data_IF_042294974263
#
_entry.id   IF_042294974263
#
_cell.length_a   1.000
_cell.length_b   1.000
_cell.length_c   1.000
_cell.angle_alpha   90.00
_cell.angle_beta   90.00
_cell.angle_gamma   90.00
#
_symmetry.space_group_name_H-M   'P 1'
#
loop_
_entity.id
_entity.type
_entity.pdbx_description
1 polymer ?
#
# COMPACT_ATOMS: atom_id res chain seq x y z
N UNK A 1 -1.89 9.86 -13.32
CA UNK A 1 -1.00 10.60 -13.09
C UNK A 1 0.16 9.84 -13.58
N UNK A 2 1.27 10.26 -14.04
CA UNK A 2 2.67 10.03 -14.39
C UNK A 2 2.94 9.49 -12.79
N UNK A 3 3.52 10.08 -11.91
CA UNK A 3 3.77 9.47 -10.83
C UNK A 3 2.99 8.00 -10.27
N UNK A 4 1.59 7.70 -10.26
CA UNK A 4 1.11 6.14 -10.10
C UNK A 4 1.57 5.59 -11.21
N UNK A 5 1.51 5.91 -12.75
CA UNK A 5 2.14 4.83 -13.25
C UNK A 5 3.77 4.63 -13.07
N UNK A 6 4.66 5.75 -13.12
CA UNK A 6 5.72 5.38 -12.54
C UNK A 6 6.42 4.31 -10.78
N UNK A 7 5.15 4.34 -10.32
CA UNK A 7 5.36 3.56 -9.01
C UNK A 7 4.78 1.88 -9.48
N UNK A 8 4.07 1.62 -10.16
CA UNK A 8 3.03 0.71 -10.74
C UNK A 8 4.42 -0.13 -11.76
N UNK A 9 4.82 0.60 -12.58
CA UNK A 9 6.10 0.31 -13.47
C UNK A 9 7.26 -0.25 -12.15
N UNK A 10 7.62 0.66 -11.41
CA UNK A 10 8.82 0.23 -10.49
C UNK A 10 8.29 -1.21 -9.53
N UNK A 11 7.08 -1.28 -8.88
CA UNK A 11 6.63 -2.65 -8.79
C UNK A 11 6.78 -4.22 -9.99
N UNK A 12 6.35 -3.45 -10.83
CA UNK A 12 6.53 -4.85 -12.17
C UNK A 12 7.60 -4.90 -12.36
N UNK A 13 8.69 -4.00 -12.24
CA UNK A 13 10.02 -4.52 -12.56
C UNK A 13 10.80 -5.32 -11.28
N UNK A 14 10.50 -5.00 -10.27
CA UNK A 14 10.76 -5.86 -9.17
C UNK A 14 10.20 -7.18 -8.87
N UNK A 15 9.35 -7.73 -9.77
CA UNK A 15 8.83 -8.88 -9.63
C UNK A 15 7.70 -8.99 -8.64
N UNK A 16 6.92 -7.82 -8.39
CA UNK A 16 6.44 -7.89 -7.01
C UNK A 16 4.49 -7.41 -7.60
N UNK A 17 4.29 -8.59 -8.99
CA UNK A 17 3.19 -9.08 -9.72
C UNK A 17 1.63 -8.74 -8.64
N UNK A 18 1.90 -10.23 -7.76
CA UNK A 18 0.73 -9.87 -6.83
C UNK A 18 0.70 -9.18 -6.31
N UNK A 19 1.28 -8.10 -5.67
CA UNK A 19 1.26 -6.91 -4.96
C UNK A 19 0.61 -5.91 -5.85
N UNK A 20 0.96 -5.68 -7.19
CA UNK A 20 0.16 -4.70 -8.32
C UNK A 20 -1.18 -5.13 -8.66
N UNK A 21 -1.22 -6.67 -8.51
CA UNK A 21 -2.88 -7.22 -8.92
C UNK A 21 -3.71 -6.88 -7.76
N UNK A 22 -3.14 -6.78 -6.56
CA UNK A 22 -3.67 -7.14 -5.39
C UNK A 22 -4.25 -5.15 -5.57
N UNK A 23 -3.00 -4.08 -5.71
CA UNK A 23 -3.38 -2.63 -5.47
C UNK A 23 -4.49 -2.31 -6.66
N UNK A 24 -4.69 -3.12 -7.78
CA UNK A 24 -5.57 -3.51 -8.83
C UNK A 24 -7.31 -3.10 -8.19
N UNK A 25 -7.01 -4.45 -7.97
CA UNK A 25 -8.62 -5.06 -6.72
C UNK A 25 -9.27 -3.82 -5.67
N UNK A 26 -7.70 -3.16 -4.98
CA UNK A 26 -7.83 -2.37 -4.22
C UNK A 26 -8.54 -1.09 -4.94
N UNK A 27 -7.86 -0.82 -5.79
CA UNK A 27 -8.27 0.61 -6.51
C UNK A 27 -10.14 0.58 -6.92
N UNK A 28 -10.03 -0.54 -7.58
CA UNK A 28 -11.52 -1.26 -7.63
C UNK A 28 -12.65 -0.99 -6.79
N UNK A 29 -12.07 -1.36 -5.55
CA UNK A 29 -13.07 -1.68 -4.41
C UNK A 29 -13.77 -0.38 -3.97
N UNK A 30 -12.40 0.84 -3.68
CA UNK A 30 -12.33 1.97 -3.58
C UNK A 30 -13.42 2.71 -4.54
N UNK A 31 -13.39 2.65 -5.82
CA UNK A 31 -13.83 3.20 -6.78
C UNK A 31 -15.14 3.08 -6.41
N UNK A 32 -15.80 1.90 -6.66
CA UNK A 32 -16.79 0.93 -6.24
C UNK A 32 -17.53 1.95 -5.65
N UNK A 33 -17.02 2.07 -4.16
CA UNK A 33 -17.95 2.88 -3.02
C UNK A 33 -17.66 4.45 -3.17
N UNK A 34 -16.75 5.14 -3.93
CA UNK A 34 -16.63 6.77 -4.15
C UNK A 34 -17.05 7.05 -5.77
N UNK A 35 -17.00 6.41 -6.42
CA UNK A 35 -17.43 6.73 -8.21
C UNK A 35 -18.44 6.36 -8.50
N UNK A 36 -19.37 5.53 -7.54
CA UNK A 36 -20.71 5.06 -8.31
C UNK A 36 -21.63 6.11 -9.07
N UNK A 37 -21.93 5.74 -10.64
CA UNK A 37 -23.15 6.36 -11.09
C UNK A 37 -23.44 7.04 -10.59
N UNK A 38 -24.33 8.45 -11.13
CA UNK A 38 -24.96 9.22 -10.50
C UNK A 38 -27.03 8.83 -10.26
N UNK A 39 -26.66 7.42 -11.24
CA UNK A 39 -28.54 7.14 -11.40
C UNK A 39 -28.41 6.09 -10.55
N UNK A 40 -27.47 5.73 -9.73
CA UNK A 40 -27.33 4.53 -8.54
C UNK A 40 -26.90 5.20 -7.31
N UNK A 41 -26.94 6.16 -6.99
CA UNK A 41 -26.24 7.00 -5.99
C UNK A 41 -27.15 6.78 -4.82
N UNK A 42 -28.41 6.33 -4.72
CA UNK A 42 -29.12 6.28 -3.54
C UNK A 42 -28.53 4.60 -2.90
N UNK A 43 -28.14 4.09 -3.95
CA UNK A 43 -27.97 2.55 -3.25
C UNK A 43 -26.31 2.35 -2.78
N UNK A 44 -26.60 2.06 -1.24
CA UNK A 44 -25.34 2.32 -0.56
C UNK A 44 -24.79 0.90 0.13
N UNK A 45 -26.17 0.13 -0.14
CA UNK A 45 -25.82 -1.51 0.11
C UNK A 45 -25.12 -1.89 -1.02
N UNK A 46 -26.11 -1.52 -2.23
CA UNK A 46 -25.28 -2.03 -4.01
C UNK A 46 -24.26 -1.92 -4.22
N UNK A 47 -23.52 -0.61 -3.87
CA UNK A 47 -22.23 -0.54 -3.54
C UNK A 47 -21.27 -0.98 -2.92
N UNK A 48 -21.77 -1.73 -1.73
CA UNK A 48 -20.81 -2.11 -0.47
C UNK A 48 -20.85 -3.56 -1.19
N UNK A 49 -21.49 -4.70 -1.81
CA UNK A 49 -21.83 -5.81 -2.28
C UNK A 49 -20.86 -5.73 -3.15
N UNK A 50 -20.87 -5.21 -4.30
CA UNK A 50 -20.22 -4.75 -4.89
C UNK A 50 -18.57 -4.66 -5.12
N UNK A 51 -18.15 -3.86 -3.71
CA UNK A 51 -17.09 -3.69 -3.56
C UNK A 51 -16.27 -4.77 -2.51
N UNK A 52 -16.89 -5.51 -1.91
CA UNK A 52 -16.75 -6.53 -0.92
C UNK A 52 -15.98 -7.62 -1.34
N UNK A 53 -16.09 -8.33 -2.66
CA UNK A 53 -15.55 -9.23 -3.42
C UNK A 53 -14.32 -8.38 -3.92
N UNK A 54 -14.53 -7.12 -4.63
CA UNK A 54 -13.21 -6.64 -5.10
C UNK A 54 -12.13 -6.70 -3.95
N UNK A 55 -12.63 -6.01 -2.83
CA UNK A 55 -11.19 -6.24 -1.25
C UNK A 55 -11.20 -7.21 -1.03
N UNK A 56 -11.82 -8.32 -1.07
CA UNK A 56 -11.41 -9.80 -1.00
C UNK A 56 -10.25 -10.56 -2.20
N UNK A 57 -10.61 -9.74 -3.34
CA UNK A 57 -9.29 -10.64 -4.10
C UNK A 57 -8.19 -9.44 -3.92
N UNK A 58 -8.46 -8.68 -3.70
CA UNK A 58 -7.10 -7.49 -3.19
C UNK A 58 -6.90 -8.35 -2.22
N UNK A 59 -7.44 -8.82 -0.95
CA UNK A 59 -6.41 -9.54 0.08
C UNK A 59 -5.75 -10.74 -0.45
N UNK A 60 -6.30 -11.75 -0.95
CA UNK A 60 -6.29 -12.95 -1.49
C UNK A 60 -4.60 -12.57 -2.61
N UNK A 61 -5.00 -11.33 -3.11
CA UNK A 61 -3.65 -11.24 -3.89
C UNK A 61 -2.47 -10.44 -3.43
N UNK A 62 -2.57 -10.26 -2.40
CA UNK A 62 -2.06 -9.62 -1.62
C UNK A 62 -2.33 -8.87 -0.09
N UNK A 63 -1.86 -9.92 1.17
CA UNK A 63 -2.42 -8.96 2.38
C UNK A 63 -1.83 -7.74 2.73
N UNK A 64 -0.80 -7.65 1.77
CA UNK A 64 -0.31 -5.49 2.34
C UNK A 64 -1.48 -4.98 1.48
N UNK A 65 -2.08 -5.28 0.17
CA UNK A 65 -3.21 -4.39 -0.48
C UNK A 65 -4.41 -4.28 0.43
N UNK A 66 -4.67 -5.67 1.33
CA UNK A 66 -6.24 -5.82 1.92
C UNK A 66 -6.04 -5.27 3.17
N UNK A 67 -4.77 -4.65 3.94
CA UNK A 67 -4.46 -3.64 4.29
C UNK A 67 -4.91 -2.18 4.68
N UNK A 68 -4.28 -2.20 3.13
CA UNK A 68 -4.51 -0.85 2.68
C UNK A 68 -5.62 -0.25 2.49
N UNK A 69 -6.71 -1.02 1.61
CA UNK A 69 -8.14 -0.94 1.98
C UNK A 69 -9.12 -1.14 3.18
N UNK A 70 -8.40 -1.93 3.56
CA UNK A 70 -8.40 -1.27 6.11
C UNK A 70 -8.29 -0.15 6.01
N UNK A 71 -7.24 0.37 6.12
CA UNK A 71 -7.03 1.97 6.20
C UNK A 71 -8.50 2.44 5.86
N UNK A 72 -8.80 2.46 4.78
CA UNK A 72 -10.44 3.10 4.00
C UNK A 72 -10.85 3.03 4.63
N UNK A 73 -11.28 1.30 5.01
CA UNK A 73 -12.60 0.97 6.08
C UNK A 73 -12.74 1.67 7.06
N UNK A 74 -11.44 1.80 7.91
CA UNK A 74 -11.46 2.34 9.27
C UNK A 74 -12.39 3.94 9.21
N UNK A 75 -11.47 4.90 7.98
CA UNK A 75 -11.64 5.86 7.82
C UNK A 75 -12.98 6.53 7.62
N UNK A 76 -13.74 5.27 6.79
CA UNK A 76 -15.37 5.26 6.88
C UNK A 76 -15.92 5.53 7.79
N UNK A 77 -15.50 4.18 8.39
CA UNK A 77 -16.15 4.20 9.88
C UNK A 77 -16.10 4.97 10.97
N UNK A 78 -15.18 6.09 10.90
CA UNK A 78 -14.98 6.94 11.55
C UNK A 78 -15.59 8.27 11.39
N UNK A 79 -16.01 8.09 9.82
CA UNK A 79 -17.25 9.48 9.35
C UNK A 79 -18.71 8.44 9.35
N UNK A 80 -18.99 7.25 10.07
CA UNK A 80 -20.37 6.74 10.08
C UNK A 80 -20.53 6.26 8.41
N UNK A 81 -20.15 6.28 7.76
CA UNK A 81 -20.21 5.65 6.34
C UNK A 81 -20.21 4.03 6.47
N UNK A 82 -21.30 3.39 6.99
CA UNK A 82 -21.20 2.33 7.82
C UNK A 82 -20.86 1.17 6.63
N UNK A 83 -21.97 0.89 5.26
CA UNK A 83 -21.70 0.01 4.32
C UNK A 83 -20.59 0.42 3.76
N UNK A 84 -19.94 0.94 3.28
CA UNK A 84 -18.86 1.28 2.70
C UNK A 84 -17.69 0.68 3.51
N UNK A 85 -17.88 0.90 4.90
CA UNK A 85 -16.83 0.48 5.84
C UNK A 85 -16.79 -1.25 5.93
N UNK A 86 -18.29 -1.48 6.64
CA UNK A 86 -18.19 -3.13 6.12
C UNK A 86 -17.41 -3.62 5.08
N UNK A 87 -17.90 -3.30 3.83
CA UNK A 87 -17.45 -4.04 3.00
C UNK A 87 -16.26 -3.68 2.32
N UNK A 88 -15.79 -2.93 2.97
CA UNK A 88 -14.03 -2.63 2.74
C UNK A 88 -13.28 -3.11 3.73
N UNK A 89 -13.87 -3.94 4.49
CA UNK A 89 -13.27 -3.74 6.27
C UNK A 89 -13.33 -5.50 6.95
N UNK A 90 -14.88 -5.93 6.64
CA UNK A 90 -15.12 -7.40 6.78
C UNK A 90 -14.56 -8.64 5.69
N UNK A 91 -14.32 -7.95 4.12
CA UNK A 91 -13.50 -8.97 3.28
C UNK A 91 -12.28 -9.02 3.80
N UNK A 92 -11.82 -8.10 3.46
CA UNK A 92 -10.57 -8.74 4.06
C UNK A 92 -9.82 -9.27 5.22
N UNK A 93 -11.04 -8.74 6.10
CA UNK A 93 -10.62 -9.26 7.43
C UNK A 93 -11.00 -10.60 7.54
N UNK A 94 -12.05 -11.47 6.81
CA UNK A 94 -11.89 -12.74 6.66
C UNK A 94 -11.31 -13.46 5.99
N UNK A 95 -11.29 -12.99 4.89
CA UNK A 95 -9.52 -13.72 4.08
C UNK A 95 -8.71 -13.70 5.13
N UNK A 96 -7.80 -12.77 5.45
CA UNK A 96 -6.90 -13.01 6.46
C UNK A 96 -7.29 -13.67 7.55
N UNK A 97 -8.09 -13.81 8.20
CA UNK A 97 -8.89 -14.76 9.35
C UNK A 97 -8.96 -16.27 8.54
N UNK A 98 -9.19 -16.56 7.07
CA UNK A 98 -9.46 -17.70 6.63
C UNK A 98 -7.92 -18.20 6.41
N UNK A 99 -7.35 -17.30 5.79
CA UNK A 99 -5.30 -17.97 5.48
C UNK A 99 -5.02 -17.62 6.61
N UNK A 100 -4.96 -17.58 7.74
CA UNK A 100 -4.32 -17.82 8.95
C UNK A 100 -5.00 -18.67 9.75
N UNK A 101 -5.93 -19.14 9.56
CA UNK A 101 -6.49 -20.60 10.31
C UNK A 101 -5.78 -21.75 9.17
N UNK A 102 -6.08 -21.82 8.12
CA UNK A 102 -5.34 -22.83 6.99
C UNK A 102 -4.28 -22.85 6.73
N UNK A 103 -3.63 -21.84 6.86
CA UNK A 103 -2.25 -21.74 6.64
C UNK A 103 -1.52 -20.94 7.94
N UNK A 104 -1.38 -21.70 9.10
CA UNK A 104 -0.80 -20.91 9.97
C UNK A 104 0.82 -20.62 10.00
N UNK A 105 1.20 -19.08 9.88
CA UNK A 105 2.35 -18.71 9.80
C UNK A 105 2.73 -18.03 10.65
N UNK A 106 3.90 -18.26 11.61
CA UNK A 106 4.50 -17.66 12.89
C UNK A 106 5.62 -16.59 12.26
N UNK A 107 6.18 -16.29 11.37
CA UNK A 107 7.39 -15.47 10.92
C UNK A 107 7.33 -13.87 11.42
N UNK A 108 7.52 -13.35 12.31
CA UNK A 108 7.81 -11.88 12.36
C UNK A 108 8.78 -11.31 11.54
N UNK A 109 8.50 -9.55 10.34
CA UNK A 109 9.49 -9.07 10.13
C UNK A 109 8.99 -7.70 10.91
N UNK A 110 10.51 -7.24 11.53
CA UNK A 110 10.47 -5.86 12.33
C UNK A 110 10.95 -5.21 11.66
N UNK A 111 10.41 -4.01 11.82
CA UNK A 111 10.48 -2.75 10.94
C UNK A 111 11.63 -1.55 11.31
N UNK A 112 12.39 -1.42 10.84
CA UNK A 112 14.04 -0.57 11.25
C UNK A 112 13.25 0.92 11.22
N UNK A 113 14.09 2.04 12.19
CA UNK A 113 13.55 2.93 12.41
C UNK A 113 13.69 3.67 10.86
N UNK A 114 14.59 3.67 10.38
CA UNK A 114 14.97 4.24 8.82
C UNK A 114 13.71 3.74 7.77
N UNK A 115 13.21 2.51 7.56
CA UNK A 115 11.87 2.77 7.14
C UNK A 115 10.80 3.29 7.23
N UNK A 116 10.75 3.81 8.78
CA UNK A 116 9.42 4.65 10.11
C UNK A 116 9.12 5.81 9.47
N UNK A 117 10.56 6.55 9.39
CA UNK A 117 10.78 8.04 9.36
C UNK A 117 9.90 8.71 7.93
N UNK A 118 10.49 8.15 6.82
CA UNK A 118 9.86 8.74 5.50
C UNK A 118 8.40 8.41 5.74
N UNK A 119 7.75 7.30 5.84
CA UNK A 119 6.05 7.01 5.75
C UNK A 119 5.15 7.77 6.56
N UNK A 120 5.99 7.76 7.87
CA UNK A 120 5.40 8.74 8.99
C UNK A 120 5.32 10.11 8.71
N UNK A 121 6.37 10.80 8.00
CA UNK A 121 6.61 11.95 7.74
C UNK A 121 5.70 12.18 6.33
N UNK A 122 5.59 11.36 5.24
CA UNK A 122 4.41 11.65 4.58
C UNK A 122 3.06 11.45 5.08
N UNK A 123 2.60 10.38 5.60
CA UNK A 123 1.77 10.50 5.85
C UNK A 123 1.27 11.93 7.03
N UNK A 124 1.99 12.49 7.74
CA UNK A 124 1.52 13.94 8.08
C UNK A 124 1.40 14.62 7.33
N UNK A 125 1.91 14.95 5.85
CA UNK A 125 2.35 15.87 4.73
C UNK A 125 1.15 15.98 4.02
N UNK A 126 0.26 14.06 3.78
CA UNK A 126 -0.42 14.47 3.26
C UNK A 126 -1.96 14.45 4.18
N UNK A 127 -1.67 14.59 5.63
CA UNK A 127 -2.90 15.04 6.32
C UNK A 127 -2.84 16.69 6.32
N UNK A 128 -1.26 17.24 6.56
CA UNK A 128 -1.61 18.42 6.56
C UNK A 128 -1.46 19.56 5.44
N UNK A 129 -1.52 18.59 4.06
CA UNK A 129 -1.69 19.34 2.79
C UNK A 129 -2.74 19.28 2.01
N UNK A 130 -3.38 18.25 2.28
CA UNK A 130 -4.61 17.63 1.59
C UNK A 130 -5.84 18.78 2.50
N UNK A 131 -6.80 18.98 1.23
CA UNK A 131 -7.46 20.02 1.59
C UNK A 131 -8.33 19.44 2.70
N UNK A 132 -8.80 20.34 3.94
CA UNK A 132 -10.21 20.01 4.55
C UNK A 132 -11.12 19.15 4.58
N UNK A 133 -12.00 19.54 3.34
CA UNK A 133 -13.48 18.61 2.79
C UNK A 133 -12.99 17.42 2.70
N UNK A 134 -11.63 16.98 1.88
CA UNK A 134 -10.84 15.72 1.53
C UNK A 134 -11.18 14.74 3.10
N UNK A 135 -11.95 14.62 3.35
CA UNK A 135 -12.14 14.05 4.99
C UNK A 135 -11.60 12.32 4.93
N UNK A 136 -11.57 11.77 3.86
CA UNK A 136 -11.61 10.28 3.52
C UNK A 136 -9.66 10.29 3.76
N UNK A 137 -9.49 11.03 3.34
CA UNK A 137 -7.81 10.96 2.90
C UNK A 137 -7.18 11.37 4.08
N UNK A 138 -7.28 12.65 4.50
CA UNK A 138 -6.97 12.84 5.87
C UNK A 138 -7.18 11.96 6.71
N UNK A 139 -8.17 11.56 7.27
CA UNK A 139 -8.36 10.05 8.11
C UNK A 139 -7.88 9.25 7.80
N UNK A 140 -7.38 8.40 6.43
CA UNK A 140 -6.41 7.87 6.06
C UNK A 140 -5.11 7.77 6.63
N UNK A 141 -4.62 9.08 5.92
CA UNK A 141 -3.59 9.54 6.24
C UNK A 141 -3.02 9.45 7.82
N UNK A 142 -4.26 9.79 9.25
CA UNK A 142 -3.82 9.78 10.13
C UNK A 142 -3.59 8.54 10.49
N UNK A 143 -4.49 7.52 10.27
CA UNK A 143 -4.91 5.54 10.74
C UNK A 143 -3.76 5.40 10.30
N UNK A 144 -3.31 5.42 9.02
CA UNK A 144 -1.34 4.93 8.49
C UNK A 144 -0.54 5.66 9.19
N UNK A 145 -0.27 6.84 9.63
CA UNK A 145 0.65 7.28 10.58
C UNK A 145 0.66 6.22 11.40
N UNK A 146 -0.72 6.29 12.49
CA UNK A 146 -0.70 5.36 13.51
C UNK A 146 -0.56 3.85 13.33
N UNK A 147 -0.62 3.02 12.02
CA UNK A 147 -0.21 1.95 11.73
C UNK A 147 0.88 1.83 11.81
N UNK A 148 1.72 2.64 10.86
CA UNK A 148 3.27 2.58 11.09
C UNK A 148 4.15 2.54 12.21
N UNK A 149 3.43 3.43 13.43
CA UNK A 149 4.33 3.72 14.75
C UNK A 149 3.67 2.15 15.50
N UNK A 150 2.14 1.65 15.30
CA UNK A 150 2.24 0.45 15.76
C UNK A 150 3.21 -0.99 15.33
N UNK A 151 2.92 -0.85 13.86
CA UNK A 151 4.22 -2.03 13.02
C UNK A 151 5.87 -2.03 13.46
N UNK A 152 5.76 -0.33 14.02
CA UNK A 152 7.31 0.06 14.71
C UNK A 152 7.78 -1.08 15.72
N UNK A 153 6.61 -0.61 16.70
CA UNK A 153 6.64 -0.94 18.10
C UNK A 153 6.39 -2.36 18.35
N UNK A 154 5.19 -2.83 17.30
CA UNK A 154 4.71 -4.22 17.72
C UNK A 154 5.58 -5.01 16.38
N UNK A 155 6.43 -6.14 16.54
CA UNK A 155 7.11 -7.35 15.12
C UNK A 155 5.58 -7.70 14.64
N UNK A 156 5.50 -7.54 13.16
CA UNK A 156 4.54 -8.51 12.79
C UNK A 156 5.26 -8.72 11.55
N UNK A 157 3.92 -9.47 11.04
CA UNK A 157 4.24 -10.05 9.39
C UNK A 157 4.59 -9.05 8.34
N UNK A 158 3.74 -8.11 8.74
CA UNK A 158 3.64 -6.97 7.51
C UNK A 158 4.71 -5.87 7.77
N UNK A 159 5.57 -5.96 8.73
CA UNK A 159 7.04 -5.24 8.68
C UNK A 159 7.25 -3.56 7.91
N UNK A 160 8.12 -3.44 7.42
CA UNK A 160 8.64 -2.59 6.12
C UNK A 160 7.70 -2.78 4.78
N UNK A 161 6.69 -3.43 4.61
CA UNK A 161 5.58 -3.76 3.48
C UNK A 161 4.81 -2.89 3.75
N UNK A 162 4.40 -2.26 4.94
CA UNK A 162 3.48 -1.01 5.04
C UNK A 162 4.06 0.58 4.48
N UNK A 163 5.33 0.58 4.20
CA UNK A 163 5.86 1.81 3.26
C UNK A 163 5.34 1.69 2.16
N UNK A 164 4.63 1.22 1.58
CA UNK A 164 4.50 0.49 -0.03
C UNK A 164 3.08 1.65 -0.04
N UNK A 165 2.37 1.65 0.89
CA UNK A 165 1.52 2.61 0.71
C UNK A 165 1.72 4.28 0.28
N UNK A 166 2.76 5.08 1.62
CA UNK A 166 2.84 6.06 1.27
C UNK A 166 4.05 6.42 -0.13
N UNK A 167 4.47 4.87 -0.32
CA UNK A 167 5.22 5.26 -2.10
C UNK A 167 4.46 5.69 -2.90
N UNK A 168 3.31 4.49 -2.86
CA UNK A 168 2.56 4.74 -4.09
C UNK A 168 1.63 6.02 -4.09
N UNK A 169 0.75 6.72 -2.90
CA UNK A 169 -0.56 7.03 -2.85
C UNK A 169 0.16 8.65 -2.12
N UNK A 170 1.18 9.15 -1.09
CA UNK A 170 1.68 9.90 -0.52
C UNK A 170 1.60 10.76 -2.04
N UNK A 171 2.65 11.10 -3.02
CA UNK A 171 2.92 11.81 -3.97
C UNK A 171 1.66 11.93 -5.10
N UNK A 172 1.36 10.91 -4.87
CA UNK A 172 -0.35 11.52 -5.74
C UNK A 172 -1.47 12.21 -5.20
N UNK A 173 -1.79 12.05 -4.22
CA UNK A 173 -2.50 12.61 -2.88
C UNK A 173 -2.02 14.50 -2.77
N UNK A 174 -0.23 14.38 -3.14
CA UNK A 174 -0.22 15.54 -2.69
C UNK A 174 0.51 16.05 -3.54
N UNK A 175 0.15 16.06 -5.72
CA UNK A 175 -0.17 16.76 -6.19
C UNK A 175 -1.43 16.93 -6.63
N UNK A 176 -2.43 15.98 -6.40
CA UNK A 176 -3.89 16.54 -6.41
C UNK A 176 -3.88 17.42 -5.14
N UNK A 177 -3.39 17.84 -4.12
CA UNK A 177 -3.69 19.23 -3.37
C UNK A 177 -3.37 20.31 -3.90
N UNK A 178 -2.16 20.66 -4.73
CA UNK A 178 -1.32 21.55 -5.34
C UNK A 178 -2.55 22.80 -5.89
N UNK A 179 -3.73 22.34 -6.62
CA UNK A 179 -4.39 23.14 -7.20
C UNK A 179 -5.40 23.95 -5.79
N UNK A 180 -5.79 23.24 -4.73
CA UNK A 180 -6.08 24.06 -3.95
C UNK A 180 -5.14 24.61 -2.72
N UNK A 181 -4.22 25.06 -3.48
CA UNK A 181 -3.05 25.88 -2.71
C UNK A 181 -2.38 26.93 -2.90
N UNK A 182 -2.77 28.26 -2.63
CA UNK A 182 -2.54 29.19 -3.16
C UNK A 182 -0.93 29.45 -3.49
N UNK A 183 -0.60 29.53 -4.70
CA UNK A 183 0.72 30.05 -5.21
C UNK A 183 1.59 30.74 -4.21
N UNK A 184 2.81 30.47 -4.39
CA UNK A 184 3.91 31.44 -4.28
C UNK A 184 3.73 31.92 -2.31
N UNK A 185 2.74 30.91 -1.37
CA UNK A 185 3.12 30.94 -0.23
C UNK A 185 3.87 30.01 0.42
N UNK A 186 4.02 30.26 1.74
CA UNK A 186 4.92 29.39 2.72
C UNK A 186 3.93 28.05 2.80
N UNK A 187 3.24 27.56 2.53
CA UNK A 187 2.21 26.41 1.89
C UNK A 187 2.43 25.85 0.72
N UNK A 188 2.61 27.09 0.25
CA UNK A 188 3.17 26.25 -1.43
C UNK A 188 4.56 25.73 -1.51
N UNK A 189 4.85 26.69 -1.01
CA UNK A 189 6.61 26.50 -0.78
C UNK A 189 6.71 24.70 -0.28
N UNK A 190 6.51 25.03 1.30
CA UNK A 190 6.09 23.63 1.86
C UNK A 190 6.11 22.40 0.89
N UNK A 191 4.83 22.26 0.04
CA UNK A 191 4.52 21.19 -0.47
C UNK A 191 5.11 21.05 -1.54
N UNK A 192 5.08 21.88 -2.17
CA UNK A 192 6.58 21.77 -3.38
C UNK A 192 7.71 21.30 -2.87
N UNK A 193 8.15 21.03 -1.56
CA UNK A 193 9.62 20.58 -1.66
C UNK A 193 9.02 19.54 -0.85
N UNK A 194 8.04 19.20 -0.27
CA UNK A 194 7.75 17.80 0.19
C UNK A 194 7.11 16.65 -1.45
N UNK A 195 7.01 17.32 -2.19
CA UNK A 195 7.38 16.49 -3.43
C UNK A 195 8.31 16.61 -4.41
N UNK A 196 9.23 17.35 -4.02
CA UNK A 196 10.85 16.77 -4.77
C UNK A 196 11.11 15.91 -3.78
N UNK A 197 11.02 15.91 -1.96
CA UNK A 197 11.25 14.74 -1.44
C UNK A 197 10.94 13.69 -1.93
N UNK A 198 9.60 13.71 -1.92
CA UNK A 198 9.27 12.48 -2.57
C UNK A 198 9.71 11.65 -3.59
N UNK A 199 10.10 12.56 -4.62
CA UNK A 199 10.95 12.01 -5.88
C UNK A 199 11.85 11.71 -5.84
N UNK A 200 12.81 12.27 -5.00
CA UNK A 200 13.96 11.92 -4.94
C UNK A 200 13.69 10.69 -3.68
N UNK A 201 12.57 10.45 -3.29
CA UNK A 201 12.96 9.49 -2.28
C UNK A 201 12.94 7.72 -2.88
N UNK A 202 11.60 8.13 -3.91
CA UNK A 202 10.90 7.35 -4.98
C UNK A 202 12.24 6.87 -5.98
N UNK A 203 13.07 7.86 -6.64
CA UNK A 203 13.45 7.51 -7.07
C UNK A 203 15.08 6.87 -6.57
N UNK A 204 15.49 7.05 -5.39
CA UNK A 204 16.78 6.69 -4.82
C UNK A 204 16.08 4.85 -4.66
N UNK A 205 15.07 4.69 -3.72
CA UNK A 205 14.72 3.20 -3.65
C UNK A 205 14.41 2.58 -5.06
N UNK A 206 13.58 2.89 -5.92
CA UNK A 206 13.71 2.72 -7.15
C UNK A 206 15.09 2.28 -7.74
N UNK A 207 16.17 3.25 -7.70
CA UNK A 207 17.29 2.83 -7.85
C UNK A 207 17.84 1.53 -7.29
N UNK A 208 18.19 1.65 -6.05
CA UNK A 208 18.52 0.73 -4.67
C UNK A 208 17.65 -0.66 -4.94
N UNK A 209 16.49 -0.46 -5.49
CA UNK A 209 15.64 -2.22 -5.94
C UNK A 209 16.03 -2.59 -6.76
N UNK A 210 16.65 -1.92 -7.89
CA UNK A 210 16.78 -2.17 -8.74
C UNK A 210 18.52 -2.45 -9.23
N UNK A 211 19.42 -1.90 -8.58
CA UNK A 211 20.69 -2.51 -8.37
C UNK A 211 20.80 -3.67 -7.81
N UNK A 212 20.17 -3.80 -6.67
CA UNK A 212 20.47 -5.23 -6.00
C UNK A 212 19.19 -6.20 -6.01
N UNK A 213 18.11 -6.51 -7.66
CA UNK A 213 17.64 -7.07 -7.70
C UNK A 213 18.62 -7.94 -9.28
N UNK A 214 19.46 -6.86 -9.91
CA UNK A 214 20.18 -7.24 -11.17
C UNK A 214 20.91 -8.41 -11.50
N UNK A 215 22.04 -7.74 -9.83
CA UNK A 215 22.52 -9.51 -9.42
C UNK A 215 22.39 -10.68 -8.91
N UNK A 216 22.05 -11.29 -9.36
CA UNK A 216 21.99 -13.10 -8.72
C UNK A 216 22.00 -13.08 -7.21
N UNK A 217 21.18 -12.74 -6.54
CA UNK A 217 20.96 -12.28 -5.24
C UNK A 217 22.38 -12.98 -4.43
N UNK A 218 22.64 -12.74 -3.02
CA UNK A 218 23.70 -13.26 -2.65
C UNK A 218 23.68 -14.97 -2.21
N UNK A 219 22.17 -15.00 -1.31
CA UNK A 219 21.87 -16.23 -1.18
C UNK A 219 21.67 -17.18 -2.41
N UNK A 220 21.62 -16.49 -3.76
CA UNK A 220 21.38 -17.70 -5.52
C UNK A 220 23.26 -18.11 -4.97
N UNK A 221 24.26 -16.93 -5.06
CA UNK A 221 25.69 -18.07 -4.75
C UNK A 221 25.85 -18.28 -3.98
N UNK A 222 25.20 -18.51 -2.59
CA UNK A 222 25.59 -19.46 -1.52
C UNK A 222 24.88 -20.94 -1.51
N UNK A 223 23.84 -21.07 -2.78
CA UNK A 223 23.44 -22.10 -3.16
C UNK A 223 23.95 -22.66 -4.03
N UNK A 224 24.74 -22.57 -5.03
CA UNK A 224 25.40 -22.59 -6.21
C UNK A 224 26.09 -24.02 -5.81
N UNK A 225 27.33 -24.19 -4.61
CA UNK A 225 27.53 -25.64 -4.18
C UNK A 225 26.67 -26.46 -3.90
N UNK A 226 25.68 -26.22 -3.29
CA UNK A 226 24.33 -27.16 -2.91
C UNK A 226 23.95 -27.98 -4.40
N UNK A 227 23.62 -27.04 -5.44
CA UNK A 227 23.10 -27.01 -6.68
C UNK A 227 23.98 -27.50 -7.19
N UNK A 228 24.94 -27.79 -7.82
CA UNK A 228 26.13 -28.59 -8.01
C UNK A 228 26.12 -30.12 -7.54
N UNK A 229 26.25 -30.15 -6.10
CA UNK A 229 26.65 -31.50 -5.20
C UNK A 229 24.90 -32.05 -6.34
N UNK A 230 24.03 -31.38 -5.78
CA UNK A 230 22.45 -31.90 -6.37
C UNK A 230 22.46 -32.77 -7.58
N UNK A 231 23.22 -31.90 -9.06
CA UNK A 231 23.47 -32.17 -10.39
C UNK A 231 24.61 -33.32 -9.95
N UNK A 232 25.35 -33.62 -9.47
CA UNK A 232 26.06 -34.91 -9.47
C UNK A 232 26.15 -35.67 -8.94
N UNK A 233 25.12 -35.52 -7.76
CA UNK A 233 24.30 -36.93 -7.20
C UNK A 233 22.93 -37.49 -8.38
N UNK A 234 23.06 -36.43 -9.61
CA UNK A 234 21.55 -36.72 -10.51
C UNK A 234 20.17 -36.40 -10.16
N UNK A 235 19.96 -35.32 -8.81
CA UNK A 235 18.79 -35.39 -8.42
C UNK A 235 18.16 -34.08 -9.94
N UNK A 236 18.25 -34.70 -10.99
CA UNK A 236 17.94 -33.98 -12.04
C UNK A 236 16.30 -34.31 -12.53
N UNK A 237 16.26 -35.53 -12.03
CA UNK A 237 15.07 -36.52 -12.41
C UNK A 237 14.05 -37.16 -11.10
N UNK A 238 13.64 -35.96 -10.34
CA UNK A 238 12.65 -36.34 -9.95
C UNK A 238 11.54 -35.12 -9.77
#
# INVERSE_FOLDING_TARGET
SLAGLFGLLANAVSGRVTFGLGTMFALGAVATVFCWPHRWRHERWAKALCAAPLAALSTMSSPVSGLFVGLVAVALFLQKRRPGAWALGLAPAAVVALSAWLFPFSGTQPMGFGSTVLPLLYAGFVFAFVPSTWKTVRITSAVYGLSVLLVWVISSQIGSNITRLSMLFAGVALVAALPFTVPRTRKWYALVVALAGFVGWIGFKSADDAVHTTPAASWARELAPLVNELQEVGAEKG
#
